data_IF_769735537748
#
_entry.id   IF_769735537748
#
_cell.length_a   1.000
_cell.length_b   1.000
_cell.length_c   1.000
_cell.angle_alpha   90.00
_cell.angle_beta   90.00
_cell.angle_gamma   90.00
#
_symmetry.space_group_name_H-M   'P 1'
#
loop_
_entity.id
_entity.type
_entity.pdbx_description
1 polymer ?
#
# COMPACT_ATOMS: atom_id res chain seq x y z
N UNK A 1 -12.18 21.89 -45.99
CA UNK A 1 -12.56 21.55 -45.18
C UNK A 1 -11.78 21.58 -44.02
N UNK A 2 -12.02 22.53 -42.98
CA UNK A 2 -11.31 22.04 -41.52
C UNK A 2 -11.78 21.09 -40.81
N UNK A 3 -10.63 20.37 -40.22
CA UNK A 3 -10.78 19.31 -39.87
C UNK A 3 -11.31 19.72 -37.94
N UNK A 4 -12.39 19.53 -37.27
CA UNK A 4 -12.39 20.30 -35.73
C UNK A 4 -11.75 19.17 -34.93
N UNK A 5 -10.69 19.63 -34.67
CA UNK A 5 -10.08 18.98 -33.37
C UNK A 5 -11.05 18.76 -31.91
N UNK A 6 -11.49 17.20 -31.77
CA UNK A 6 -12.50 17.17 -30.85
C UNK A 6 -11.30 16.49 -29.79
N UNK A 7 -11.70 17.07 -28.45
CA UNK A 7 -10.48 16.61 -27.22
C UNK A 7 -11.55 15.83 -26.39
N UNK A 8 -11.45 14.63 -25.99
CA UNK A 8 -12.16 13.80 -24.91
C UNK A 8 -11.07 13.64 -23.66
N UNK A 9 -12.07 12.91 -22.84
CA UNK A 9 -11.36 12.82 -21.17
C UNK A 9 -11.78 11.40 -21.34
N UNK A 10 -11.36 10.42 -20.31
CA UNK A 10 -11.27 9.19 -19.63
C UNK A 10 -11.54 8.80 -18.57
N UNK A 11 -12.41 8.44 -17.29
CA UNK A 11 -12.17 8.48 -16.11
C UNK A 11 -11.39 6.94 -15.96
N UNK A 12 -10.34 7.11 -15.67
CA UNK A 12 -9.31 5.66 -15.25
C UNK A 12 -9.58 5.82 -13.42
N UNK A 13 -9.76 6.38 -12.99
CA UNK A 13 -9.71 6.54 -11.32
C UNK A 13 -10.31 6.08 -10.61
N UNK A 14 -10.00 5.35 -9.06
CA UNK A 14 -10.66 4.56 -8.50
C UNK A 14 -11.90 5.28 -7.86
N UNK A 15 -11.88 6.51 -7.45
CA UNK A 15 -12.75 7.89 -7.04
C UNK A 15 -13.85 8.33 -7.60
N UNK A 16 -13.60 8.30 -8.95
CA UNK A 16 -14.66 8.57 -9.70
C UNK A 16 -13.95 9.85 -10.25
N UNK A 17 -14.43 11.03 -11.75
CA UNK A 17 -14.06 11.88 -12.02
C UNK A 17 -15.69 12.35 -12.67
N UNK A 18 -15.51 13.96 -12.62
CA UNK A 18 -16.67 14.40 -12.55
C UNK A 18 -16.59 15.57 -14.10
N UNK A 19 -17.54 16.28 -14.44
CA UNK A 19 -17.60 17.02 -15.67
C UNK A 19 -18.62 18.00 -15.33
N UNK A 20 -18.12 19.38 -14.68
CA UNK A 20 -19.65 20.30 -14.81
C UNK A 20 -20.82 20.00 -13.53
N UNK A 21 -20.30 18.59 -12.55
CA UNK A 21 -20.90 18.61 -11.43
C UNK A 21 -21.65 17.19 -11.60
N UNK A 22 -21.63 16.44 -12.88
CA UNK A 22 -21.92 15.10 -13.14
C UNK A 22 -20.92 14.30 -13.26
N UNK A 23 -20.81 12.72 -12.58
CA UNK A 23 -19.92 12.41 -12.76
C UNK A 23 -19.97 10.89 -14.02
N UNK A 24 -18.78 11.40 -14.79
CA UNK A 24 -18.51 10.58 -15.87
C UNK A 24 -18.48 8.80 -15.32
N UNK A 25 -18.72 8.23 -16.71
CA UNK A 25 -18.45 6.55 -16.82
C UNK A 25 -17.33 6.47 -16.72
N UNK A 26 -16.65 5.15 -16.07
CA UNK A 26 -15.63 4.71 -16.19
C UNK A 26 -15.09 4.33 -17.35
N UNK A 27 -13.52 4.87 -18.06
CA UNK A 27 -13.60 3.83 -19.47
C UNK A 27 -14.14 4.29 -20.29
N UNK A 28 -15.18 5.12 -20.43
CA UNK A 28 -15.65 5.80 -21.55
C UNK A 28 -15.44 7.43 -21.69
N UNK A 29 -14.77 7.16 -23.00
CA UNK A 29 -14.49 8.70 -23.48
C UNK A 29 -15.57 9.62 -23.94
N UNK A 30 -15.31 10.78 -22.75
CA UNK A 30 -16.33 11.60 -22.84
C UNK A 30 -15.83 13.12 -23.72
N UNK A 31 -16.44 13.93 -24.39
CA UNK A 31 -16.08 14.96 -25.20
C UNK A 31 -16.07 16.06 -24.52
N UNK A 32 -14.98 16.83 -24.46
CA UNK A 32 -14.87 18.25 -23.76
C UNK A 32 -14.97 19.45 -24.30
N UNK A 33 -15.40 20.29 -23.69
CA UNK A 33 -15.86 21.22 -24.03
C UNK A 33 -15.29 22.82 -23.96
N UNK A 34 -15.01 23.58 -24.60
CA UNK A 34 -14.17 24.87 -24.24
C UNK A 34 -14.93 25.19 -22.68
N UNK A 35 -14.13 25.76 -21.26
CA UNK A 35 -14.94 25.89 -20.12
C UNK A 35 -15.54 24.67 -19.37
N UNK A 36 -15.32 23.65 -19.57
CA UNK A 36 -15.70 22.28 -18.47
C UNK A 36 -15.15 22.41 -17.59
N UNK A 37 -15.46 22.05 -16.46
CA UNK A 37 -15.16 22.19 -15.21
C UNK A 37 -14.72 20.51 -14.66
N UNK A 38 -13.44 20.09 -14.85
CA UNK A 38 -13.05 18.72 -14.35
C UNK A 38 -12.94 17.95 -12.95
N UNK A 39 -13.82 17.59 -12.39
CA UNK A 39 -13.28 17.16 -10.81
C UNK A 39 -12.83 16.26 -10.59
N UNK A 40 -11.84 16.10 -9.80
CA UNK A 40 -11.09 14.95 -9.29
C UNK A 40 -11.61 14.28 -8.05
N UNK A 41 -11.99 13.91 -7.55
CA UNK A 41 -12.32 12.93 -6.11
C UNK A 41 -11.16 12.48 -5.46
N UNK A 42 -10.24 13.41 -4.67
CA UNK A 42 -9.34 12.60 -3.64
C UNK A 42 -9.77 11.73 -2.78
N UNK A 43 -9.53 10.48 -2.51
CA UNK A 43 -10.27 9.86 -1.46
C UNK A 43 -9.93 10.25 0.08
N UNK A 44 -10.94 10.66 0.18
CA UNK A 44 -11.62 10.67 1.94
C UNK A 44 -12.70 11.41 1.42
N UNK A 45 -13.92 11.07 2.70
CA UNK A 45 -15.48 10.63 2.98
C UNK A 45 -15.57 12.46 3.35
N UNK A 46 -14.64 13.32 3.31
CA UNK A 46 -14.69 15.14 3.69
C UNK A 46 -14.64 15.67 2.33
N UNK A 47 -15.70 16.50 2.07
CA UNK A 47 -15.50 17.70 0.81
C UNK A 47 -14.87 18.39 0.64
N UNK A 48 -12.98 18.30 1.41
CA UNK A 48 -12.12 19.54 1.46
C UNK A 48 -10.94 18.97 0.58
N UNK A 49 -11.23 18.03 -0.40
CA UNK A 49 -10.14 17.81 -1.35
C UNK A 49 -10.74 17.23 -2.83
N UNK A 50 -11.51 17.98 -3.05
CA UNK A 50 -11.68 18.39 -5.05
C UNK A 50 -10.84 19.37 -5.53
N UNK A 51 -10.23 18.72 -6.71
CA UNK A 51 -9.62 19.42 -7.69
C UNK A 51 -10.31 19.64 -8.90
N UNK A 52 -10.27 20.62 -8.93
CA UNK A 52 -10.81 21.31 -10.38
C UNK A 52 -9.99 22.02 -11.22
N UNK A 53 -9.92 21.23 -12.47
CA UNK A 53 -9.41 21.78 -13.50
C UNK A 53 -10.66 22.45 -14.62
N UNK A 54 -10.29 23.66 -15.02
CA UNK A 54 -10.73 23.99 -16.06
C UNK A 54 -10.22 23.68 -17.69
N UNK A 55 -11.19 23.09 -18.39
CA UNK A 55 -10.48 22.85 -20.02
C UNK A 55 -10.74 24.61 -20.84
N UNK A 56 -9.08 24.42 -21.42
CA UNK A 56 -9.15 25.76 -22.37
C UNK A 56 -8.57 25.03 -23.72
N UNK A 57 -8.93 24.80 -24.63
CA UNK A 57 -8.59 24.92 -26.45
C UNK A 57 -7.81 26.18 -26.74
N UNK A 58 -6.55 25.83 -25.79
CA UNK A 58 -5.91 27.17 -26.56
C UNK A 58 -5.50 26.91 -28.61
N UNK A 59 -6.12 27.15 -29.08
CA UNK A 59 -5.70 27.58 -30.27
C UNK A 59 -4.65 28.14 -30.37
N UNK A 60 -3.43 27.68 -31.15
CA UNK A 60 -2.18 28.46 -31.62
C UNK A 60 -2.90 29.73 -32.09
N UNK A 61 -2.35 30.89 -32.21
CA UNK A 61 -3.05 32.21 -32.71
C UNK A 61 -2.28 31.53 -34.50
N UNK A 62 -3.24 31.68 -34.99
CA UNK A 62 -2.89 31.22 -36.49
C UNK A 62 -1.82 32.08 -36.72
N UNK A 63 -0.96 31.47 -37.44
CA UNK A 63 0.63 32.06 -37.60
C UNK A 63 0.06 32.97 -38.72
N UNK A 64 0.45 34.18 -38.39
CA UNK A 64 0.47 35.06 -38.66
C UNK A 64 1.67 34.47 -39.96
N UNK A 65 1.22 35.08 -41.76
CA UNK A 65 2.43 34.48 -42.71
C UNK A 65 3.23 35.30 -42.52
N UNK A 66 4.54 35.30 -42.60
CA UNK A 66 5.74 35.58 -41.83
C UNK A 66 5.85 37.01 -42.81
N UNK A 67 5.72 38.09 -41.78
CA UNK A 67 5.79 39.69 -42.44
C UNK A 67 6.08 39.50 -43.50
N UNK A 68 6.08 39.87 -44.35
CA UNK A 68 6.65 40.26 -45.73
C UNK A 68 8.25 41.34 -45.01
N UNK A 69 9.58 40.85 -45.29
CA UNK A 69 10.29 41.70 -45.05
C UNK A 69 9.85 43.19 -45.53
N UNK A 70 10.53 44.60 -44.82
CA UNK A 70 9.99 45.35 -44.96
C UNK A 70 10.43 46.21 -46.38
N UNK A 71 9.65 45.87 -47.53
CA UNK A 71 10.08 46.54 -49.03
C UNK A 71 10.66 47.74 -48.63
N UNK A 72 11.54 48.60 -49.45
CA UNK A 72 11.87 49.71 -49.30
C UNK A 72 10.77 50.31 -50.36
N UNK A 73 9.72 51.23 -48.90
CA UNK A 73 8.96 52.58 -50.04
C UNK A 73 10.10 53.36 -50.91
N UNK A 74 10.28 53.04 -52.62
CA UNK A 74 10.37 53.73 -53.49
C UNK A 74 9.20 54.51 -53.76
N UNK A 75 9.15 55.64 -53.62
CA UNK A 75 8.02 56.46 -54.02
C UNK A 75 9.03 58.07 -53.66
N UNK A 76 9.22 58.68 -54.37
CA UNK A 76 9.04 59.78 -55.47
C UNK A 76 10.19 59.76 -56.62
N UNK A 77 10.30 58.95 -57.48
CA UNK A 77 10.84 59.89 -58.75
C UNK A 77 10.56 61.12 -59.00
N UNK A 78 10.87 62.43 -58.67
CA UNK A 78 10.72 63.61 -60.08
C UNK A 78 12.19 64.44 -59.80
N UNK A 79 12.34 63.98 -61.25
CA UNK A 79 13.50 65.15 -61.72
C UNK A 79 12.10 65.66 -62.63
N UNK A 80 12.70 67.33 -62.93
CA UNK A 80 13.27 68.13 -63.49
C UNK A 80 13.97 69.51 -63.54
N UNK A 81 14.77 69.38 -63.92
CA UNK A 81 15.12 70.51 -65.04
C UNK A 81 14.97 72.02 -63.76
N UNK A 82 16.09 72.64 -63.81
CA UNK A 82 16.29 73.68 -63.40
C UNK A 82 17.73 74.20 -63.11
N UNK A 83 18.85 74.92 -63.82
CA UNK A 83 19.19 76.08 -64.65
C UNK A 83 19.00 77.28 -63.94
N UNK A 84 19.56 77.61 -63.12
CA UNK A 84 20.03 78.97 -62.82
C UNK A 84 21.28 79.39 -62.17
N UNK A 85 22.27 79.75 -62.34
CA UNK A 85 22.46 81.17 -63.21
C UNK A 85 22.15 82.43 -62.66
N UNK A 86 22.49 83.01 -61.88
CA UNK A 86 22.29 84.81 -62.26
C UNK A 86 21.96 84.60 -61.32
N UNK A 87 22.41 85.46 -60.28
CA UNK A 87 21.69 87.33 -59.39
C UNK A 87 22.78 87.39 -59.09
N UNK A 88 23.71 88.67 -60.00
CA UNK A 88 24.30 89.58 -59.72
C UNK A 88 23.44 90.56 -58.51
N UNK A 89 23.83 91.06 -57.76
CA UNK A 89 23.79 92.58 -57.72
C UNK A 89 24.60 93.45 -58.57
N UNK A 90 24.00 94.48 -59.96
CA UNK A 90 24.37 95.58 -59.90
C UNK A 90 24.63 96.86 -58.67
N UNK A 91 25.53 97.28 -58.37
CA UNK A 91 25.63 98.92 -58.40
C UNK A 91 27.25 98.76 -58.34
N UNK A 92 27.79 99.99 -59.05
CA UNK A 92 27.32 101.35 -59.49
C UNK A 92 28.58 102.23 -59.13
N UNK A 93 28.48 102.60 -60.36
CA UNK A 93 29.49 104.36 -60.44
C UNK A 93 30.71 104.65 -59.29
N UNK A 94 31.42 104.66 -60.20
CA UNK A 94 32.67 105.79 -59.99
C UNK A 94 33.52 105.61 -61.05
N UNK A 95 33.61 106.36 -62.41
CA UNK A 95 34.60 106.71 -62.98
C UNK A 95 35.01 108.14 -62.48
N UNK A 96 36.46 108.04 -62.61
CA UNK A 96 36.29 109.43 -63.69
C UNK A 96 37.73 109.30 -64.61
N UNK A 97 37.13 109.90 -65.60
CA UNK A 97 37.08 110.50 -66.66
C UNK A 97 38.71 111.60 -66.41
N UNK A 98 39.12 110.93 -68.14
CA UNK A 98 40.32 111.60 -68.92
C UNK A 98 39.96 113.14 -68.75
N UNK A 99 41.58 113.40 -68.86
CA UNK A 99 41.53 114.52 -69.31
C UNK A 99 43.24 114.97 -68.60
N UNK A 100 44.39 115.30 -70.04
CA UNK A 100 45.75 116.15 -69.49
C UNK A 100 46.79 115.95 -70.35
N UNK A 101 46.06 116.11 -71.67
CA UNK A 101 47.36 116.53 -72.77
C UNK A 101 48.39 117.82 -72.25
N UNK A 102 49.75 117.60 -72.19
CA UNK A 102 50.07 118.64 -72.09
C UNK A 102 51.54 118.37 -73.27
N UNK A 103 51.17 118.56 -74.56
CA UNK A 103 51.70 119.42 -75.79
C UNK A 103 52.80 120.35 -75.40
N UNK A 104 53.93 120.07 -75.72
CA UNK A 104 54.92 121.59 -75.95
C UNK A 104 56.35 120.98 -75.65
N UNK A 105 56.87 121.03 -77.32
CA UNK A 105 57.51 121.66 -78.16
C UNK A 105 58.54 121.00 -78.96
N UNK A 106 58.37 121.47 -80.52
CA UNK A 106 59.52 121.10 -80.92
C UNK A 106 60.74 121.65 -80.64
N UNK A 107 62.08 121.13 -80.06
CA UNK A 107 63.19 122.03 -80.35
C UNK A 107 64.13 121.38 -80.98
N UNK A 108 64.24 121.96 -82.18
CA UNK A 108 65.59 121.95 -83.00
C UNK A 108 66.77 121.06 -82.52
N UNK A 109 67.66 120.03 -83.54
CA UNK A 109 68.67 119.65 -83.28
C UNK A 109 69.72 120.31 -82.35
N UNK A 110 70.42 119.55 -80.78
CA UNK A 110 71.19 119.65 -80.52
C UNK A 110 71.82 118.76 -80.13
N UNK A 111 72.76 117.63 -80.55
CA UNK A 111 73.69 116.67 -79.78
C UNK A 111 72.62 115.34 -79.47
N UNK A 112 73.42 114.17 -80.26
CA UNK A 112 72.36 112.74 -79.91
C UNK A 112 72.71 112.26 -78.42
N UNK A 113 73.83 112.91 -77.95
CA UNK A 113 74.24 112.60 -76.35
C UNK A 113 73.01 112.84 -75.44
N UNK A 114 71.40 113.28 -75.77
CA UNK A 114 70.70 113.57 -74.58
C UNK A 114 69.37 112.82 -74.85
N UNK A 115 69.11 112.18 -75.83
CA UNK A 115 68.39 111.23 -76.19
C UNK A 115 68.88 109.75 -75.68
N UNK A 116 69.85 109.30 -75.84
CA UNK A 116 70.70 108.18 -74.98
C UNK A 116 70.92 108.59 -73.22
N UNK A 117 70.64 109.27 -73.21
CA UNK A 117 70.51 109.71 -71.84
C UNK A 117 68.94 109.39 -71.11
N UNK A 118 68.01 109.83 -71.80
CA UNK A 118 66.76 109.33 -71.55
C UNK A 118 66.72 108.28 -71.40
N UNK A 119 67.02 107.28 -72.83
CA UNK A 119 66.32 106.51 -72.45
C UNK A 119 67.22 105.60 -71.49
N UNK A 120 68.51 105.81 -71.24
CA UNK A 120 69.54 105.22 -70.46
C UNK A 120 68.55 105.16 -69.05
N UNK A 121 68.25 106.27 -68.02
CA UNK A 121 67.65 106.73 -67.41
C UNK A 121 65.93 105.77 -67.73
N UNK A 122 65.15 105.85 -68.35
CA UNK A 122 63.96 104.87 -68.57
C UNK A 122 63.91 103.44 -68.79
N UNK A 123 65.36 103.15 -69.28
CA UNK A 123 65.47 101.60 -69.04
C UNK A 123 66.04 101.17 -67.76
N UNK A 124 66.66 102.19 -66.96
CA UNK A 124 67.16 102.13 -65.42
C UNK A 124 65.99 102.04 -64.28
N UNK A 125 64.94 102.86 -64.85
CA UNK A 125 63.72 102.75 -64.07
C UNK A 125 63.08 101.99 -64.14
N UNK A 126 62.39 101.14 -65.56
CA UNK A 126 62.57 100.40 -65.99
C UNK A 126 62.61 98.91 -65.44
N UNK A 127 64.23 98.86 -65.14
CA UNK A 127 64.77 97.44 -64.51
C UNK A 127 64.37 97.32 -63.09
N UNK A 128 64.32 98.95 -62.24
CA UNK A 128 64.01 99.28 -61.00
C UNK A 128 62.49 98.91 -60.98
N UNK A 129 61.61 99.33 -61.66
CA UNK A 129 60.21 98.53 -61.44
C UNK A 129 59.82 96.89 -62.15
N UNK A 130 60.45 96.44 -62.72
CA UNK A 130 60.35 95.07 -62.72
C UNK A 130 61.60 94.34 -61.36
N UNK A 131 62.33 94.82 -60.98
CA UNK A 131 62.94 94.44 -59.17
C UNK A 131 61.68 94.68 -58.42
N UNK A 132 61.19 95.50 -58.23
CA UNK A 132 60.50 95.73 -57.25
C UNK A 132 59.29 94.71 -57.57
N UNK A 133 58.83 95.02 -58.88
CA UNK A 133 57.48 93.89 -58.84
C UNK A 133 57.98 92.48 -58.61
N UNK A 134 59.03 91.97 -59.03
CA UNK A 134 60.05 90.64 -59.00
C UNK A 134 59.68 90.36 -57.34
N UNK A 135 59.80 91.25 -56.76
CA UNK A 135 60.55 91.60 -55.19
C UNK A 135 59.10 91.25 -54.12
N UNK A 136 58.02 92.50 -54.86
CA UNK A 136 56.48 92.41 -54.08
C UNK A 136 55.69 90.94 -54.81
N UNK A 137 56.16 90.17 -55.98
CA UNK A 137 55.53 88.75 -56.34
C UNK A 137 56.30 87.77 -55.71
N UNK A 138 57.66 87.63 -55.61
CA UNK A 138 58.29 86.56 -54.48
C UNK A 138 57.76 86.94 -52.54
N UNK A 139 57.16 88.32 -52.38
CA UNK A 139 56.86 88.42 -51.03
C UNK A 139 55.41 87.83 -51.07
N UNK A 140 54.66 87.93 -52.14
CA UNK A 140 53.33 87.41 -52.16
C UNK A 140 53.08 85.95 -52.48
N UNK A 141 53.53 85.55 -53.48
CA UNK A 141 54.49 83.90 -53.08
C UNK A 141 54.59 83.05 -51.82
N UNK A 142 55.59 83.50 -51.06
CA UNK A 142 56.12 83.68 -49.94
C UNK A 142 55.01 83.17 -48.56
N UNK A 143 54.14 84.59 -49.02
CA UNK A 143 53.08 84.45 -48.15
C UNK A 143 52.03 83.41 -48.57
N UNK A 144 51.55 83.43 -49.34
CA UNK A 144 50.84 82.06 -50.18
C UNK A 144 51.30 80.90 -49.61
N UNK A 145 52.42 80.55 -50.13
CA UNK A 145 53.34 79.36 -49.46
C UNK A 145 53.21 79.22 -47.97
N UNK A 146 53.16 80.45 -46.56
CA UNK A 146 53.19 80.01 -45.47
C UNK A 146 51.84 80.04 -45.47
N UNK A 147 50.85 80.76 -45.88
CA UNK A 147 49.22 80.19 -45.75
C UNK A 147 48.87 79.05 -45.30
N UNK A 148 49.73 78.65 -46.89
CA UNK A 148 49.23 76.94 -47.37
C UNK A 148 49.83 75.68 -46.22
N UNK A 149 51.37 76.42 -45.71
CA UNK A 149 51.80 75.89 -44.52
C UNK A 149 51.22 75.86 -43.50
N UNK A 150 50.87 76.80 -42.86
CA UNK A 150 49.75 76.90 -41.92
C UNK A 150 48.31 75.96 -41.45
N UNK A 151 47.77 75.96 -43.47
CA UNK A 151 46.70 75.21 -43.44
C UNK A 151 46.68 73.77 -43.50
N UNK A 152 47.96 73.39 -43.98
CA UNK A 152 48.43 72.21 -44.08
C UNK A 152 48.68 71.98 -42.52
N UNK A 153 49.11 72.46 -41.55
CA UNK A 153 49.35 72.25 -39.98
C UNK A 153 48.15 71.89 -39.53
N UNK A 154 47.47 72.65 -39.55
CA UNK A 154 46.21 72.82 -39.22
C UNK A 154 45.00 71.78 -39.53
N UNK A 155 44.90 71.02 -40.83
CA UNK A 155 44.29 70.14 -41.22
C UNK A 155 45.11 68.71 -40.89
N UNK A 156 46.59 69.20 -40.68
CA UNK A 156 46.95 67.71 -39.69
C UNK A 156 46.75 67.61 -38.21
N UNK A 157 46.48 69.03 -37.36
CA UNK A 157 46.16 68.91 -36.38
C UNK A 157 44.67 68.58 -36.16
N UNK A 158 43.96 68.61 -37.16
CA UNK A 158 42.38 68.40 -37.30
C UNK A 158 42.32 66.64 -37.55
N UNK A 159 43.08 66.03 -38.51
CA UNK A 159 43.08 64.40 -38.45
C UNK A 159 43.77 63.90 -37.65
N UNK A 160 45.01 64.48 -36.85
CA UNK A 160 45.53 63.70 -35.75
C UNK A 160 44.32 64.35 -34.04
N UNK A 161 43.40 64.71 -34.08
CA UNK A 161 42.78 64.85 -33.06
C UNK A 161 41.40 63.89 -33.48
N UNK A 162 41.04 63.90 -34.69
CA UNK A 162 39.97 63.04 -34.99
C UNK A 162 40.23 61.54 -35.02
N UNK A 163 41.96 61.14 -34.82
CA UNK A 163 42.33 59.64 -35.20
C UNK A 163 42.54 59.30 -33.22
N UNK A 164 42.74 60.47 -32.20
CA UNK A 164 42.82 60.71 -31.51
C UNK A 164 41.16 60.07 -30.52
N UNK A 165 40.02 61.09 -31.14
CA UNK A 165 38.74 60.30 -30.75
C UNK A 165 38.33 59.42 -30.74
N UNK A 166 38.79 59.00 -32.47
CA UNK A 166 38.14 57.37 -32.71
C UNK A 166 38.88 56.24 -31.58
N UNK A 167 40.13 56.50 -31.45
CA UNK A 167 40.92 55.59 -30.53
C UNK A 167 40.27 55.60 -29.23
N UNK A 168 40.09 56.84 -28.90
CA UNK A 168 39.18 56.44 -27.68
C UNK A 168 38.14 56.01 -27.49
N UNK A 169 37.09 56.43 -28.86
CA UNK A 169 35.97 55.90 -29.19
C UNK A 169 35.82 54.03 -29.28
N UNK A 170 37.03 53.25 -30.11
CA UNK A 170 36.89 52.21 -29.91
C UNK A 170 37.51 51.72 -28.17
N UNK A 171 38.43 52.18 -27.72
CA UNK A 171 38.54 52.12 -26.11
C UNK A 171 37.94 51.92 -25.65
N UNK A 172 36.95 52.90 -25.43
CA UNK A 172 35.74 52.93 -24.70
C UNK A 172 34.84 51.66 -25.44
N UNK A 173 34.22 51.18 -25.87
CA UNK A 173 33.25 50.08 -27.02
C UNK A 173 34.15 48.89 -26.47
N UNK A 174 35.42 48.75 -26.90
CA UNK A 174 36.23 47.10 -25.89
C UNK A 174 35.54 47.26 -24.72
N UNK A 175 36.29 48.65 -23.66
CA UNK A 175 36.19 48.66 -22.24
C UNK A 175 34.16 47.98 -22.30
N UNK A 176 33.39 48.16 -22.92
CA UNK A 176 32.07 48.08 -22.60
C UNK A 176 32.00 46.38 -22.84
N UNK A 177 32.67 45.77 -24.16
CA UNK A 177 32.17 45.01 -24.95
C UNK A 177 32.76 43.66 -23.26
N UNK A 178 33.81 44.18 -23.09
CA UNK A 178 34.61 43.16 -21.57
C UNK A 178 33.81 43.18 -20.64
N UNK A 179 33.32 44.28 -20.05
CA UNK A 179 32.42 44.42 -19.29
C UNK A 179 31.29 43.80 -19.58
N UNK A 180 30.81 44.05 -19.90
CA UNK A 180 29.43 42.97 -20.76
C UNK A 180 29.49 41.49 -20.77
N UNK A 181 30.82 40.98 -21.09
CA UNK A 181 31.41 39.40 -21.47
C UNK A 181 31.46 39.34 -19.72
N UNK A 182 31.90 39.69 -18.87
CA UNK A 182 32.15 39.61 -17.64
C UNK A 182 30.52 39.64 -16.68
N UNK A 183 29.91 40.41 -17.06
CA UNK A 183 28.64 40.10 -16.53
C UNK A 183 27.50 39.20 -16.88
N UNK A 184 27.85 38.45 -18.25
CA UNK A 184 27.22 37.82 -18.91
C UNK A 184 27.82 36.03 -18.03
N UNK A 185 29.41 36.33 -17.88
CA UNK A 185 29.63 35.19 -17.61
C UNK A 185 29.33 34.98 -16.18
N UNK A 186 29.43 36.18 -15.14
CA UNK A 186 28.68 36.06 -13.50
C UNK A 186 27.51 35.73 -13.85
N UNK A 187 26.06 35.46 -14.26
CA UNK A 187 24.89 35.35 -14.65
C UNK A 187 24.99 34.32 -15.16
N UNK A 188 25.70 33.57 -16.11
CA UNK A 188 25.91 32.18 -16.29
C UNK A 188 26.44 31.21 -15.48
N UNK A 189 27.03 31.75 -14.18
CA UNK A 189 27.41 30.74 -13.07
C UNK A 189 26.90 31.24 -12.05
N UNK A 190 26.07 32.02 -11.65
CA UNK A 190 24.55 32.04 -10.99
C UNK A 190 23.80 31.39 -11.42
N UNK A 191 23.41 31.19 -12.73
CA UNK A 191 22.04 30.73 -13.23
C UNK A 191 22.40 28.72 -13.10
N UNK A 192 23.65 28.32 -13.42
CA UNK A 192 24.38 27.18 -12.88
C UNK A 192 23.88 27.03 -11.33
N UNK A 193 24.54 27.30 -10.65
CA UNK A 193 24.82 27.56 -9.29
C UNK A 193 23.03 27.22 -8.87
N UNK A 194 22.10 27.77 -9.20
CA UNK A 194 20.62 27.37 -9.52
C UNK A 194 20.58 25.87 -9.85
N UNK A 195 21.07 26.01 -11.15
CA UNK A 195 20.05 24.60 -11.54
C UNK A 195 20.99 23.48 -10.52
N UNK A 196 21.88 23.73 -10.02
CA UNK A 196 22.93 22.68 -9.18
C UNK A 196 21.84 22.57 -7.99
N UNK A 197 21.35 23.35 -7.19
CA UNK A 197 20.90 23.62 -6.27
C UNK A 197 19.96 22.87 -6.33
N UNK A 198 18.81 23.14 -7.30
CA UNK A 198 17.46 23.11 -7.92
C UNK A 198 17.15 21.06 -7.81
N UNK A 199 18.55 20.62 -8.86
CA UNK A 199 18.78 19.29 -8.73
C UNK A 199 19.03 18.61 -7.73
N UNK A 200 19.77 19.16 -6.41
CA UNK A 200 20.47 18.93 -5.40
C UNK A 200 19.08 18.21 -4.65
N UNK A 201 18.19 19.71 -4.41
CA UNK A 201 16.87 19.84 -4.03
C UNK A 201 15.80 18.64 -4.33
N UNK A 202 15.62 18.00 -5.78
CA UNK A 202 14.91 17.11 -6.58
C UNK A 202 15.30 15.90 -6.00
N UNK A 203 16.66 15.72 -6.24
CA UNK A 203 17.20 14.19 -5.63
C UNK A 203 16.81 14.29 -4.03
N UNK A 204 17.24 14.89 -3.25
CA UNK A 204 16.48 14.75 -1.71
C UNK A 204 15.15 14.48 -1.82
N UNK A 205 13.63 15.01 -2.28
CA UNK A 205 12.61 14.82 -2.21
C UNK A 205 12.21 13.54 -2.93
N UNK A 206 13.26 13.29 -3.89
CA UNK A 206 12.86 11.58 -4.15
C UNK A 206 13.22 10.94 -3.11
N UNK A 207 14.18 10.45 -2.33
CA UNK A 207 15.02 10.20 -1.74
C UNK A 207 14.28 10.09 -0.47
N UNK A 208 13.28 11.60 0.17
CA UNK A 208 12.57 11.30 1.07
C UNK A 208 11.24 10.58 1.10
N UNK A 209 10.75 11.02 -0.63
CA UNK A 209 9.81 10.25 -0.89
C UNK A 209 9.70 8.73 -0.76
N UNK A 210 11.08 8.32 -0.83
CA UNK A 210 11.32 6.89 -1.03
C UNK A 210 11.19 6.24 0.08
N UNK A 211 12.13 6.80 1.18
CA UNK A 211 11.95 6.78 2.67
C UNK A 211 10.29 6.58 3.31
N UNK A 212 9.93 7.54 2.95
CA UNK A 212 8.45 7.51 3.38
C UNK A 212 7.37 6.05 2.74
N UNK A 213 7.92 5.52 1.70
CA UNK A 213 7.27 4.73 0.95
C UNK A 213 7.69 3.54 1.50
N UNK A 214 9.01 3.94 1.81
CA UNK A 214 9.09 2.18 2.56
C UNK A 214 8.79 2.03 3.79
N UNK A 215 8.82 3.27 4.67
CA UNK A 215 7.96 3.11 6.10
C UNK A 215 6.45 2.84 6.08
N UNK A 216 5.60 3.34 5.08
CA UNK A 216 4.10 2.84 4.80
C UNK A 216 4.33 1.38 4.30
N UNK A 217 5.24 1.00 3.72
CA UNK A 217 4.95 -0.71 3.36
C UNK A 217 5.59 -1.31 4.30
N UNK A 218 6.32 -1.22 5.26
CA UNK A 218 6.81 -1.46 6.32
C UNK A 218 5.22 -1.50 8.00
N UNK A 219 4.97 -0.34 7.48
CA UNK A 219 3.27 -0.34 8.48
C UNK A 219 2.32 -1.02 8.16
N UNK A 220 2.39 -1.39 7.00
CA UNK A 220 1.59 -2.02 6.13
C UNK A 220 2.10 -3.84 5.95
N UNK A 221 2.45 -4.15 6.65
CA UNK A 221 3.52 -5.23 6.81
C UNK A 221 2.76 -5.63 7.76
N UNK A 222 3.00 -4.98 9.04
CA UNK A 222 3.34 -5.24 10.45
C UNK A 222 1.72 -4.93 10.44
N UNK A 223 0.78 -4.12 10.19
CA UNK A 223 -0.56 -4.14 10.19
C UNK A 223 -1.31 -5.79 9.58
N UNK A 224 -0.92 -5.77 8.67
CA UNK A 224 -1.01 -7.38 7.74
C UNK A 224 -0.84 -8.73 8.97
N UNK A 225 0.74 -8.59 9.40
CA UNK A 225 1.31 -9.86 10.35
C UNK A 225 0.09 -9.82 11.67
N UNK A 226 0.26 -7.89 12.42
CA UNK A 226 -0.86 -8.01 13.56
C UNK A 226 -2.12 -8.74 13.83
N UNK A 227 -2.96 -8.51 12.29
CA UNK A 227 -4.24 -9.03 11.94
C UNK A 227 -4.34 -10.36 11.79
N UNK A 228 -2.82 -11.27 11.08
CA UNK A 228 -2.96 -12.31 11.26
C UNK A 228 -3.21 -13.67 12.49
N UNK A 229 -2.13 -12.71 13.43
CA UNK A 229 -1.58 -13.24 14.31
C UNK A 229 -3.10 -13.16 15.73
N UNK A 230 -3.38 -12.11 15.22
CA UNK A 230 -5.16 -11.65 15.80
C UNK A 230 -5.92 -12.68 15.54
N UNK A 231 -5.98 -13.01 14.75
CA UNK A 231 -6.79 -14.19 13.65
C UNK A 231 -6.67 -15.65 14.19
N UNK A 232 -5.12 -16.39 14.31
CA UNK A 232 -4.35 -17.20 14.78
C UNK A 232 -5.39 -17.35 16.70
N UNK A 233 -4.81 -16.36 17.45
CA UNK A 233 -5.34 -16.11 18.45
C UNK A 233 -6.56 -16.27 18.79
N UNK A 234 -7.60 -15.80 17.75
CA UNK A 234 -9.10 -15.90 18.12
C UNK A 234 -9.49 -17.46 17.45
N UNK A 235 -8.81 -18.26 16.57
CA UNK A 235 -8.44 -19.70 16.38
C UNK A 235 -8.16 -20.52 17.28
N UNK A 236 -7.40 -19.90 18.21
CA UNK A 236 -6.51 -20.61 19.18
C UNK A 236 -7.49 -21.05 20.43
N UNK A 237 -8.13 -19.28 20.57
CA UNK A 237 -9.64 -19.84 21.60
C UNK A 237 -10.75 -20.52 21.81
N UNK A 238 -10.90 -20.60 20.64
CA UNK A 238 -12.06 -20.94 19.63
C UNK A 238 -11.94 -22.50 19.97
N UNK A 239 -10.46 -22.76 19.75
CA UNK A 239 -10.45 -24.47 19.88
C UNK A 239 -10.06 -24.92 21.43
N UNK A 240 -9.96 -23.86 22.44
CA UNK A 240 -9.67 -23.96 23.48
C UNK A 240 -11.05 -24.05 24.30
N UNK A 241 -12.11 -23.60 23.77
CA UNK A 241 -13.30 -23.18 24.02
C UNK A 241 -13.99 -24.81 23.66
N UNK A 242 -13.79 -24.96 22.66
CA UNK A 242 -14.04 -26.22 21.95
C UNK A 242 -14.11 -27.43 23.23
N UNK A 243 -12.50 -27.80 23.14
CA UNK A 243 -11.74 -28.67 24.20
C UNK A 243 -12.62 -28.27 25.59
N UNK A 244 -12.31 -27.62 26.16
CA UNK A 244 -12.96 -27.07 27.29
C UNK A 244 -14.35 -28.02 27.68
N UNK A 245 -15.32 -27.63 26.60
CA UNK A 245 -16.84 -27.89 26.39
C UNK A 245 -16.77 -29.76 26.24
N UNK A 246 -15.86 -30.12 25.55
CA UNK A 246 -15.55 -31.57 25.22
C UNK A 246 -15.18 -32.24 26.82
N UNK A 247 -14.55 -31.68 27.40
CA UNK A 247 -13.68 -32.11 28.88
C UNK A 247 -14.87 -32.32 29.52
N UNK A 248 -15.74 -31.24 29.77
CA UNK A 248 -17.26 -30.56 30.24
C UNK A 248 -17.77 -31.89 30.08
N UNK A 249 -18.36 -32.23 28.85
CA UNK A 249 -18.82 -33.32 28.43
C UNK A 249 -18.44 -34.54 28.94
N UNK A 250 -17.37 -34.91 28.75
CA UNK A 250 -17.04 -36.31 29.40
C UNK A 250 -16.75 -36.06 30.82
N UNK A 251 -16.54 -35.42 31.63
CA UNK A 251 -16.85 -34.78 32.91
C UNK A 251 -18.47 -35.70 33.30
N UNK A 252 -19.32 -35.10 32.73
CA UNK A 252 -20.54 -35.28 32.89
C UNK A 252 -21.15 -36.51 32.35
N UNK A 253 -20.67 -36.80 31.59
CA UNK A 253 -20.89 -38.46 31.04
C UNK A 253 -20.19 -39.35 32.41
N UNK A 254 -19.18 -38.99 32.48
CA UNK A 254 -18.09 -40.03 33.86
C UNK A 254 -19.40 -40.10 35.11
N UNK A 255 -19.41 -38.59 35.71
CA UNK A 255 -20.53 -38.52 36.44
C UNK A 255 -21.74 -39.17 36.49
N UNK A 256 -22.79 -39.21 35.16
CA UNK A 256 -23.64 -39.99 34.82
C UNK A 256 -23.36 -41.62 35.30
N UNK A 257 -22.68 -42.00 34.32
CA UNK A 257 -22.05 -43.43 34.99
C UNK A 257 -21.99 -44.26 36.46
N UNK A 258 -21.23 -43.16 36.84
CA UNK A 258 -21.03 -43.18 38.34
C UNK A 258 -22.52 -43.26 39.08
N UNK A 259 -22.76 -42.43 38.70
CA UNK A 259 -24.58 -42.35 39.58
C UNK A 259 -25.44 -44.03 39.15
N UNK A 260 -24.85 -44.12 37.90
CA UNK A 260 -25.97 -45.25 37.53
C UNK A 260 -25.23 -46.67 38.05
N UNK A 261 -24.22 -46.84 37.95
CA UNK A 261 -23.43 -47.39 38.75
C UNK A 261 -23.88 -47.34 40.67
N UNK A 262 -24.44 -46.81 41.50
CA UNK A 262 -24.18 -46.23 42.77
C UNK A 262 -26.00 -46.80 42.81
N UNK A 263 -26.49 -46.31 41.58
CA UNK A 263 -28.02 -46.57 42.13
C UNK A 263 -28.24 -48.01 41.61
N UNK A 264 -27.59 -48.71 40.51
CA UNK A 264 -27.52 -50.17 40.48
C UNK A 264 -27.35 -51.09 41.88
N UNK A 265 -26.40 -50.56 42.54
CA UNK A 265 -25.45 -51.17 43.66
C UNK A 265 -27.11 -50.89 44.78
N UNK A 266 -27.43 -49.72 44.81
CA UNK A 266 -28.78 -49.91 46.34
C UNK A 266 -29.48 -50.56 46.00
N UNK A 267 -30.26 -50.46 44.50
CA UNK A 267 -31.27 -51.46 44.01
C UNK A 267 -31.05 -52.98 44.42
N UNK A 268 -29.33 -53.53 43.86
CA UNK A 268 -29.01 -55.03 44.54
C UNK A 268 -29.04 -55.36 46.12
N UNK A 269 -28.50 -53.92 46.65
CA UNK A 269 -28.49 -54.05 48.21
C UNK A 269 -29.76 -54.26 48.78
N UNK A 270 -31.09 -53.77 48.00
CA UNK A 270 -32.73 -53.69 48.68
C UNK A 270 -33.17 -55.10 47.98
N UNK A 271 -32.52 -55.41 46.67
CA UNK A 271 -33.02 -56.80 46.80
C UNK A 271 -32.68 -58.16 47.59
N UNK A 272 -31.21 -58.07 48.01
CA UNK A 272 -30.91 -58.86 48.69
C UNK A 272 -31.24 -58.79 50.34
N UNK A 273 -31.60 -57.65 50.85
CA UNK A 273 -32.43 -57.64 52.02
C UNK A 273 -33.93 -57.99 52.00
N UNK A 274 -34.65 -58.20 50.76
CA UNK A 274 -35.55 -58.38 50.77
C UNK A 274 -35.77 -59.93 50.21
N UNK A 275 -34.78 -60.10 49.93
CA UNK A 275 -34.90 -61.88 49.34
C UNK A 275 -34.35 -62.65 51.24
N UNK A 276 -33.48 -61.93 51.80
CA UNK A 276 -33.32 -62.23 53.03
C UNK A 276 -34.25 -62.08 54.04
N UNK A 277 -35.18 -61.40 53.93
CA UNK A 277 -36.48 -61.45 54.61
C UNK A 277 -37.25 -62.39 54.50
N UNK A 278 -37.72 -62.64 53.27
CA UNK A 278 -38.37 -63.94 52.05
C UNK A 278 -37.82 -65.33 53.08
N UNK A 279 -36.87 -65.15 52.80
CA UNK A 279 -35.84 -66.77 53.57
C UNK A 279 -35.89 -66.69 54.79
N UNK A 280 -36.05 -66.07 55.58
CA UNK A 280 -36.25 -65.61 56.96
C UNK A 280 -37.69 -65.93 57.66
N UNK A 281 -38.10 -65.53 57.13
CA UNK A 281 -40.62 -66.08 56.54
C UNK A 281 -40.64 -67.11 56.05
N UNK A 282 -39.61 -67.80 55.14
CA UNK A 282 -40.14 -69.32 54.46
C UNK A 282 -39.74 -69.94 55.64
N UNK A 283 -38.17 -70.26 56.25
CA UNK A 283 -37.67 -71.39 57.56
C UNK A 283 -38.62 -71.27 58.84
N UNK A 284 -38.67 -69.88 58.94
CA UNK A 284 -39.74 -69.76 60.58
C UNK A 284 -40.93 -70.31 59.77
N UNK A 285 -41.85 -70.05 58.84
CA UNK A 285 -42.84 -71.41 58.14
C UNK A 285 -42.61 -72.76 58.42
N UNK A 286 -41.17 -73.05 57.82
CA UNK A 286 -41.05 -74.53 57.84
C UNK A 286 -41.05 -75.00 59.36
N UNK A 287 -39.79 -74.59 59.93
CA UNK A 287 -39.99 -74.66 61.31
C UNK A 287 -41.52 -75.18 62.25
N UNK A 288 -42.56 -73.96 61.82
CA UNK A 288 -43.76 -74.55 62.46
C UNK A 288 -44.48 -75.40 61.68
N UNK A 289 -44.50 -75.53 60.61
CA UNK A 289 -45.15 -77.07 60.04
C UNK A 289 -43.67 -78.36 60.19
N UNK A 290 -42.85 -78.31 60.53
CA UNK A 290 -41.52 -79.25 61.54
C UNK A 290 -42.63 -79.66 62.32
N UNK A 291 -43.03 -78.59 63.26
CA UNK A 291 -43.16 -78.83 65.10
C UNK A 291 -44.81 -79.43 64.64
N UNK A 292 -45.87 -78.91 64.05
CA UNK A 292 -46.78 -79.22 63.73
C UNK A 292 -46.75 -80.57 63.76
N UNK A 293 -46.39 -81.06 62.32
CA UNK A 293 -45.94 -82.88 61.78
C UNK A 293 -45.44 -83.66 63.27
N UNK A 294 -44.68 -82.86 64.16
CA UNK A 294 -43.69 -83.69 65.18
C UNK A 294 -45.00 -83.84 66.37
N UNK A 295 -45.77 -83.09 66.29
CA UNK A 295 -46.79 -83.36 67.80
C UNK A 295 -48.01 -83.82 66.82
N UNK A 296 -48.32 -83.89 65.96
CA UNK A 296 -49.40 -85.04 65.29
C UNK A 296 -48.91 -86.29 65.35
N UNK A 297 -47.35 -86.78 65.03
CA UNK A 297 -46.76 -87.81 65.31
C UNK A 297 -46.87 -88.38 66.53
N UNK A 298 -46.50 -87.75 67.34
CA UNK A 298 -46.63 -87.72 68.99
C UNK A 298 -48.04 -87.92 69.74
N UNK A 299 -48.83 -87.22 69.30
CA UNK A 299 -50.61 -87.40 69.45
C UNK A 299 -50.88 -88.85 69.07
N UNK A 300 -50.36 -89.43 67.57
CA UNK A 300 -50.58 -90.76 66.90
C UNK A 300 -49.75 -91.91 67.94
N UNK A 301 -48.88 -91.84 68.47
CA UNK A 301 -48.01 -92.61 69.42
C UNK A 301 -48.78 -92.59 70.77
N UNK A 302 -48.71 -91.94 71.25
CA UNK A 302 -49.81 -91.52 72.32
C UNK A 302 -51.56 -92.06 71.69
N UNK A 303 -52.29 -91.93 71.14
CA UNK A 303 -53.56 -92.63 70.98
C UNK A 303 -52.97 -93.94 70.57
N UNK A 304 -52.02 -94.51 69.68
CA UNK A 304 -52.16 -95.87 69.40
C UNK A 304 -52.27 -96.76 70.50
N UNK A 305 -50.47 -96.26 71.36
CA UNK A 305 -50.41 -96.80 72.93
C UNK A 305 -51.79 -97.17 73.88
N UNK A 306 -52.71 -96.36 73.53
CA UNK A 306 -53.90 -96.03 74.78
C UNK A 306 -55.10 -96.58 74.32
N UNK A 307 -55.37 -97.14 72.68
CA UNK A 307 -55.99 -98.06 71.46
C UNK A 307 -55.18 -99.61 72.10
N UNK A 308 -54.13 -99.71 72.11
CA UNK A 308 -53.61 -101.22 72.65
C UNK A 308 -54.24 -101.22 73.95
N UNK A 309 -53.63 -100.60 75.05
CA UNK A 309 -54.38 -100.74 76.75
C UNK A 309 -55.80 -101.36 76.86
N UNK A 310 -56.91 -100.39 75.62
CA UNK A 310 -58.18 -100.48 75.74
C UNK A 310 -58.77 -102.08 75.74
N UNK A 311 -58.55 -103.06 74.84
CA UNK A 311 -58.41 -104.16 75.10
C UNK A 311 -60.25 -104.66 73.73
N UNK A 312 -60.03 -105.55 73.38
CA UNK A 312 -60.95 -106.25 72.20
C UNK A 312 -62.38 -106.40 72.16
N UNK A 313 -62.98 -105.05 71.97
CA UNK A 313 -64.43 -105.40 71.39
C UNK A 313 -64.90 -104.58 70.33
N UNK A 314 -66.09 -105.16 69.74
CA UNK A 314 -66.42 -104.52 68.35
C UNK A 314 -66.58 -103.27 68.08
N UNK A 315 -67.11 -102.80 69.36
CA UNK A 315 -67.34 -101.26 69.47
C UNK A 315 -66.36 -100.24 69.59
N UNK A 316 -65.46 -100.78 70.06
CA UNK A 316 -64.03 -100.34 70.30
C UNK A 316 -63.42 -100.12 68.81
N UNK A 317 -63.39 -101.57 67.87
CA UNK A 317 -62.96 -101.42 66.91
C UNK A 317 -63.51 -99.99 65.53
N UNK A 318 -64.82 -99.55 65.62
CA UNK A 318 -65.13 -99.04 65.17
C UNK A 318 -64.72 -97.37 65.24
N UNK A 319 -65.01 -97.36 66.73
CA UNK A 319 -64.00 -95.88 66.86
C UNK A 319 -62.69 -95.72 66.90
N UNK A 320 -62.04 -96.49 66.87
CA UNK A 320 -60.62 -96.68 66.59
C UNK A 320 -60.55 -96.83 64.97
N UNK A 321 -61.65 -97.03 64.06
CA UNK A 321 -61.35 -97.10 62.55
C UNK A 321 -61.86 -95.57 62.49
N UNK A 322 -62.63 -94.89 63.01
CA UNK A 322 -63.00 -93.38 62.52
C UNK A 322 -61.59 -92.75 63.13
N UNK A 323 -61.01 -93.00 64.23
CA UNK A 323 -60.07 -91.80 64.96
C UNK A 323 -58.78 -92.10 63.80
N UNK A 324 -58.70 -93.23 63.43
CA UNK A 324 -57.74 -93.45 62.84
C UNK A 324 -57.93 -92.94 61.30
N UNK A 325 -58.94 -93.02 60.90
CA UNK A 325 -59.16 -92.31 60.07
C UNK A 325 -58.89 -90.87 59.79
N UNK A 326 -59.90 -90.04 60.53
CA UNK A 326 -59.81 -89.04 61.24
C UNK A 326 -58.05 -88.31 61.21
N UNK A 327 -57.45 -88.92 61.97
CA UNK A 327 -56.01 -89.04 62.25
C UNK A 327 -55.27 -88.75 60.87
N UNK A 328 -55.40 -89.84 59.59
CA UNK A 328 -54.92 -90.27 58.57
C UNK A 328 -55.23 -88.85 57.78
N UNK A 329 -56.34 -88.46 57.68
CA UNK A 329 -56.55 -86.94 56.98
C UNK A 329 -55.79 -85.67 57.51
N UNK A 330 -55.68 -85.65 58.56
CA UNK A 330 -55.02 -84.65 59.60
C UNK A 330 -53.19 -84.80 59.35
N UNK A 331 -53.10 -85.86 59.30
CA UNK A 331 -51.40 -85.90 58.41
C UNK A 331 -51.29 -86.12 57.93
N UNK A 332 -52.00 -86.20 56.60
CA UNK A 332 -52.02 -86.00 55.01
C UNK A 332 -52.03 -84.55 54.97
N UNK A 333 -52.97 -84.02 55.81
CA UNK A 333 -52.77 -82.21 55.38
C UNK A 333 -51.29 -81.68 55.82
N UNK A 334 -51.14 -82.15 57.05
CA UNK A 334 -49.59 -82.09 57.98
C UNK A 334 -48.67 -82.10 56.94
N UNK A 335 -48.69 -83.59 56.15
CA UNK A 335 -47.57 -83.87 54.81
C UNK A 335 -47.62 -82.91 54.06
N UNK A 336 -49.19 -82.62 53.82
CA UNK A 336 -49.15 -81.60 51.93
C UNK A 336 -48.60 -80.38 52.45
N UNK A 337 -48.64 -79.40 53.79
CA UNK A 337 -48.05 -78.25 54.49
C UNK A 337 -47.07 -78.09 54.28
N UNK A 338 -46.21 -79.43 55.40
CA UNK A 338 -44.46 -79.62 55.20
C UNK A 338 -44.74 -79.00 53.84
N UNK A 339 -44.60 -80.37 53.18
CA UNK A 339 -44.13 -80.86 51.35
C UNK A 339 -44.05 -78.94 50.92
N UNK A 340 -45.09 -78.12 50.92
CA UNK A 340 -45.43 -77.04 50.65
C UNK A 340 -44.29 -75.95 51.29
N UNK A 341 -44.32 -76.40 52.15
CA UNK A 341 -43.05 -75.08 53.30
C UNK A 341 -41.90 -75.44 52.91
N UNK A 342 -41.23 -76.67 52.68
CA UNK A 342 -39.99 -77.34 52.66
C UNK A 342 -39.91 -76.71 50.90
N UNK A 343 -40.53 -76.79 49.68
CA UNK A 343 -40.73 -76.04 48.60
C UNK A 343 -39.74 -74.59 48.70
N UNK A 344 -41.34 -73.87 49.51
CA UNK A 344 -41.10 -72.68 49.85
C UNK A 344 -39.96 -71.79 50.10
N UNK A 345 -39.02 -72.93 50.99
CA UNK A 345 -37.74 -72.49 51.65
C UNK A 345 -36.55 -72.67 50.63
N UNK A 346 -36.58 -74.02 50.24
CA UNK A 346 -36.23 -74.29 49.19
C UNK A 346 -35.97 -73.26 47.42
N UNK A 347 -37.04 -72.50 47.21
CA UNK A 347 -37.73 -71.77 46.18
C UNK A 347 -36.67 -69.94 46.93
N UNK A 348 -37.04 -69.79 48.25
CA UNK A 348 -36.33 -68.48 49.13
C UNK A 348 -35.11 -68.59 49.32
N UNK A 349 -34.19 -70.20 49.58
CA UNK A 349 -32.94 -70.02 49.66
C UNK A 349 -32.30 -70.28 48.31
N UNK A 350 -33.01 -70.43 47.01
CA UNK A 350 -32.22 -69.79 45.98
C UNK A 350 -32.22 -68.72 45.45
N UNK A 351 -33.39 -67.96 45.53
CA UNK A 351 -33.78 -66.23 45.64
C UNK A 351 -32.59 -65.89 46.08
N UNK A 352 -32.29 -66.19 47.20
CA UNK A 352 -31.09 -65.57 48.01
C UNK A 352 -29.96 -65.62 47.42
N UNK A 353 -29.12 -66.42 47.45
CA UNK A 353 -28.15 -67.11 46.89
C UNK A 353 -27.79 -66.31 45.20
N UNK A 354 -29.16 -65.93 44.47
CA UNK A 354 -29.12 -65.38 43.22
C UNK A 354 -28.92 -63.56 43.36
N UNK A 355 -29.86 -63.08 44.72
CA UNK A 355 -29.45 -62.17 45.09
C UNK A 355 -28.12 -61.36 45.53
N UNK A 356 -27.49 -62.64 46.40
CA UNK A 356 -26.14 -62.54 46.65
C UNK A 356 -25.21 -62.24 45.77
N UNK A 357 -25.36 -62.86 44.76
CA UNK A 357 -24.52 -62.97 43.21
C UNK A 357 -24.32 -61.97 42.78
N UNK A 358 -25.73 -61.00 42.20
CA UNK A 358 -26.29 -60.03 41.93
C UNK A 358 -25.58 -59.12 42.64
N UNK A 359 -25.81 -59.23 43.88
CA UNK A 359 -24.97 -57.72 45.21
C UNK A 359 -23.63 -58.30 44.84
N UNK A 360 -22.70 -59.22 44.68
CA UNK A 360 -21.58 -59.28 44.66
C UNK A 360 -21.21 -58.81 43.21
N UNK A 361 -21.84 -59.00 42.37
CA UNK A 361 -21.32 -58.52 41.09
C UNK A 361 -21.70 -57.21 40.56
N UNK A 362 -22.48 -56.24 41.25
CA UNK A 362 -22.57 -54.92 41.48
C UNK A 362 -21.91 -54.15 42.55
N UNK A 363 -21.44 -54.80 43.57
CA UNK A 363 -19.90 -54.37 44.17
C UNK A 363 -18.59 -54.36 43.31
N UNK A 364 -17.99 -55.46 42.97
CA UNK A 364 -17.45 -55.31 41.71
C UNK A 364 -17.22 -54.17 40.82
N UNK A 365 -18.60 -54.21 40.17
CA UNK A 365 -18.42 -53.14 39.41
C UNK A 365 -18.54 -51.69 39.80
N UNK A 366 -18.51 -50.98 40.81
CA UNK A 366 -18.79 -50.13 41.63
C UNK A 366 -17.12 -49.98 41.83
N UNK A 367 -16.68 -50.93 42.78
CA UNK A 367 -14.61 -50.66 43.11
C UNK A 367 -13.92 -50.80 41.62
N UNK A 368 -14.23 -51.22 41.06
CA UNK A 368 -13.05 -51.20 39.73
C UNK A 368 -12.99 -50.07 39.31
N UNK A 369 -13.05 -49.21 39.63
CA UNK A 369 -13.65 -47.37 39.21
C UNK A 369 -12.16 -46.67 40.37
N UNK A 370 -11.45 -47.60 41.28
CA UNK A 370 -10.85 -46.73 42.10
C UNK A 370 -8.97 -46.54 41.54
N UNK A 371 -9.65 -46.76 40.31
CA UNK A 371 -7.86 -46.24 39.20
C UNK A 371 -8.55 -44.38 39.52
N UNK A 372 -7.07 -43.74 40.09
CA UNK A 372 -7.53 -42.35 40.83
C UNK A 372 -7.47 -41.77 39.38
N UNK A 373 -7.87 -40.58 39.12
CA UNK A 373 -7.63 -39.95 38.26
C UNK A 373 -6.53 -39.84 37.58
N UNK A 374 -6.00 -40.02 36.45
CA UNK A 374 -4.74 -40.61 35.50
C UNK A 374 -4.47 -39.08 35.21
N UNK A 375 -3.95 -38.64 36.23
CA UNK A 375 -3.55 -37.44 36.07
C UNK A 375 -3.16 -37.40 34.60
N UNK A 376 -3.06 -36.66 33.35
CA UNK A 376 -2.88 -36.66 32.08
C UNK A 376 -2.13 -35.59 32.49
N UNK A 377 -0.82 -35.43 32.40
CA UNK A 377 0.14 -35.04 31.88
C UNK A 377 0.22 -34.26 30.88
N UNK A 378 -0.26 -33.11 31.20
CA UNK A 378 -0.49 -32.03 29.78
C UNK A 378 1.34 -31.95 29.04
N UNK A 379 1.70 -32.98 28.38
CA UNK A 379 2.62 -33.15 27.19
C UNK A 379 2.41 -31.38 27.07
N UNK A 380 3.29 -30.44 27.40
CA UNK A 380 3.27 -29.51 26.49
C UNK A 380 4.50 -29.49 25.48
N UNK A 381 4.10 -30.17 24.75
CA UNK A 381 5.24 -30.90 23.59
C UNK A 381 4.50 -30.23 22.08
N UNK A 382 4.29 -29.63 21.55
CA UNK A 382 4.19 -29.17 20.70
C UNK A 382 4.08 -27.04 19.89
N UNK A 383 5.30 -26.76 20.26
CA UNK A 383 5.42 -25.30 20.04
C UNK A 383 6.65 -24.49 19.72
N UNK A 384 7.48 -25.47 19.91
CA UNK A 384 9.03 -24.65 19.55
C UNK A 384 9.80 -25.14 18.47
N UNK A 385 9.18 -24.96 17.24
CA UNK A 385 10.63 -25.20 15.94
C UNK A 385 10.64 -24.08 15.66
N UNK A 386 11.84 -23.38 16.54
CA UNK A 386 12.96 -22.36 16.26
C UNK A 386 14.88 -22.75 16.56
N UNK A 387 15.37 -23.04 15.46
CA UNK A 387 16.84 -22.77 15.30
C UNK A 387 17.81 -23.23 16.91
N UNK A 388 18.76 -23.99 16.73
CA UNK A 388 20.10 -23.97 16.94
C UNK A 388 21.15 -25.43 17.49
N UNK A 389 21.86 -25.78 16.64
CA UNK A 389 23.30 -25.65 17.53
C UNK A 389 23.47 -26.93 18.30
N UNK A 390 24.04 -28.31 17.23
CA UNK A 390 24.94 -29.03 17.88
C UNK A 390 24.88 -30.16 19.55
N UNK A 391 25.46 -31.39 19.22
CA UNK A 391 26.15 -31.83 20.27
C UNK A 391 25.73 -33.20 20.82
N UNK A 392 26.07 -34.55 20.11
CA UNK A 392 26.41 -35.78 20.25
C UNK A 392 25.40 -36.26 21.90
N UNK A 393 24.92 -37.62 20.89
CA UNK A 393 25.85 -38.73 21.56
C UNK A 393 25.31 -39.95 21.34
N UNK A 394 25.53 -40.85 20.27
CA UNK A 394 24.50 -42.56 19.89
C UNK A 394 24.84 -43.30 21.16
N UNK A 395 23.78 -43.56 20.96
CA UNK A 395 23.46 -45.24 21.81
C UNK A 395 22.32 -46.27 21.81
N UNK A 396 22.28 -47.22 20.52
CA UNK A 396 21.80 -48.21 20.16
C UNK A 396 20.15 -48.78 20.69
N UNK A 397 19.47 -48.85 19.56
CA UNK A 397 18.34 -49.76 19.72
C UNK A 397 18.64 -50.96 19.88
N UNK A 398 18.05 -52.25 20.31
CA UNK A 398 17.48 -53.07 19.33
C UNK A 398 16.17 -53.12 19.44
N UNK A 399 15.40 -53.18 18.17
CA UNK A 399 14.54 -54.32 16.95
C UNK A 399 13.91 -55.03 17.69
N UNK A 400 12.41 -55.15 17.60
CA UNK A 400 12.01 -56.37 17.54
C UNK A 400 10.43 -55.28 16.39
N UNK A 401 9.70 -55.43 15.46
CA UNK A 401 8.98 -56.13 14.71
C UNK A 401 8.52 -55.42 13.27
N UNK A 402 8.57 -56.47 12.37
CA UNK A 402 8.32 -55.93 11.25
C UNK A 402 6.77 -56.09 11.18
N UNK A 403 5.90 -55.79 10.27
CA UNK A 403 5.22 -55.48 9.12
C UNK A 403 4.82 -54.64 7.80
N UNK A 404 5.25 -54.84 7.26
CA UNK A 404 4.16 -54.53 5.78
C UNK A 404 3.68 -53.48 5.61
N UNK A 405 3.74 -52.02 4.82
CA UNK A 405 2.94 -51.19 4.11
C UNK A 405 4.15 -50.96 2.90
N UNK A 406 4.04 -51.54 1.62
CA UNK A 406 4.63 -50.79 0.86
C UNK A 406 3.81 -49.79 0.07
N UNK A 407 4.26 -48.51 0.01
CA UNK A 407 4.05 -47.15 -1.16
C UNK A 407 3.32 -47.65 -2.32
N UNK A 408 2.17 -47.58 -2.75
CA UNK A 408 1.88 -47.92 -4.14
C UNK A 408 1.62 -46.19 -4.69
N UNK A 409 2.62 -46.71 -6.07
CA UNK A 409 2.72 -45.54 -6.81
C UNK A 409 1.10 -45.12 -7.00
N UNK A 410 0.81 -43.70 -7.39
CA UNK A 410 -0.48 -42.64 -7.71
C UNK A 410 -0.10 -42.71 -9.34
N UNK A 411 -1.00 -43.45 -10.07
CA UNK A 411 -1.26 -43.18 -11.37
C UNK A 411 -2.52 -42.43 -11.68
N UNK A 412 -2.33 -41.09 -12.39
CA UNK A 412 -3.61 -40.38 -12.79
C UNK A 412 -4.42 -40.49 -13.93
N UNK A 413 -4.02 -41.56 -14.96
CA UNK A 413 -4.93 -41.41 -15.97
C UNK A 413 -5.81 -43.35 -16.20
N UNK A 414 -6.42 -43.20 -15.24
CA UNK A 414 -8.06 -43.41 -15.57
C UNK A 414 -9.34 -42.66 -15.27
N UNK A 415 -9.68 -41.61 -16.60
CA UNK A 415 -11.14 -41.27 -16.39
C UNK A 415 -11.92 -43.08 -16.56
N UNK A 416 -13.12 -42.53 -15.76
CA UNK A 416 -13.89 -43.17 -15.41
C UNK A 416 -15.21 -43.14 -15.47
N UNK A 417 -15.99 -42.56 -16.52
CA UNK A 417 -17.35 -42.34 -16.60
C UNK A 417 -18.15 -42.65 -15.86
N UNK A 418 -19.54 -41.95 -15.14
CA UNK A 418 -20.44 -42.19 -14.56
C UNK A 418 -21.44 -41.24 -14.74
N UNK A 419 -21.90 -41.98 -16.02
CA UNK A 419 -23.55 -41.14 -16.57
C UNK A 419 -24.55 -42.00 -15.50
N UNK A 420 -25.68 -41.30 -14.92
CA UNK A 420 -27.26 -42.04 -14.94
C UNK A 420 -27.63 -42.45 -14.02
N UNK A 421 -28.98 -41.97 -13.30
CA UNK A 421 -29.92 -42.40 -12.73
C UNK A 421 -29.87 -44.12 -12.62
N UNK A 422 -30.05 -43.52 -10.56
CA UNK A 422 -31.58 -43.69 -10.02
C UNK A 422 -31.91 -42.95 -8.98
#
# INVERSE_FOLDING_TARGET
MQGQLAFFITDLSTNGTSINGERIRKGEPVQLTEGDRVRLAVASCTADKLVEYVFRAVSPPASAPPSPPASPVAGNRVSPAAGNRVLEPANGHATPHMSGSKRARAATAESGDDLLSVLRRSIKDLKQQLAEERAARDAAEQRAAAGNAAHTAELAAAAQRLADAEARERARAAAQVEAAQAAAQTARLEAQGVQDALRAAEERALEEAGRRRAAEAELEREKTARAELEGEAASARTHAEERSRRLEAEAKAHQAVAEAKQRMAEHAEAAAAAAEATAAEARSGLARAKADAATLQEQLGAAQRALREAGDGRAAERERGDLMQAYARRMHAAMTTLGAAERKEAAATQALAAAREERAAAADASDGGKGGPVCMELDDTEGARGTEGHGGSAKALPAGFMQGAQPGTFDPDTGGEFAGMA
#
